data_IF_596642737250
#
_entry.id   IF_596642737250
#
_cell.length_a   1.000
_cell.length_b   1.000
_cell.length_c   1.000
_cell.angle_alpha   90.00
_cell.angle_beta   90.00
_cell.angle_gamma   90.00
#
_symmetry.space_group_name_H-M   'P 1'
#
loop_
_entity.id
_entity.type
_entity.pdbx_description
1 polymer ?
#
# COMPACT_ATOMS: atom_id res chain seq x y z
N UNK A 1 -14.33 -14.07 9.46
CA UNK A 1 -14.00 -14.70 7.85
C UNK A 1 -13.62 -13.57 7.36
N UNK A 2 -14.93 -12.64 6.57
CA UNK A 2 -14.53 -11.81 5.68
C UNK A 2 -13.33 -10.40 6.33
N UNK A 3 -13.77 -10.26 7.60
CA UNK A 3 -12.78 -9.41 8.18
C UNK A 3 -11.33 -9.75 8.38
N UNK A 4 -10.78 -10.89 8.68
CA UNK A 4 -9.52 -11.14 8.31
C UNK A 4 -9.27 -11.47 7.06
N UNK A 5 -9.96 -11.42 6.10
CA UNK A 5 -9.47 -11.69 4.67
C UNK A 5 -9.03 -10.19 4.26
N UNK A 6 -9.75 -8.84 4.87
CA UNK A 6 -9.29 -7.36 4.55
C UNK A 6 -8.14 -6.80 5.20
N UNK A 7 -7.86 -7.71 6.35
CA UNK A 7 -6.67 -7.52 7.21
C UNK A 7 -5.31 -8.45 6.48
N UNK A 8 -5.42 -9.30 5.80
CA UNK A 8 -4.36 -9.87 5.11
C UNK A 8 -4.33 -8.94 3.90
N UNK A 9 -5.36 -8.73 2.92
CA UNK A 9 -4.99 -7.26 1.91
C UNK A 9 -4.63 -6.27 2.10
N UNK A 10 -4.61 -6.12 3.25
CA UNK A 10 -4.46 -4.49 3.53
C UNK A 10 -2.12 -4.68 3.97
N UNK A 11 -2.18 -5.97 4.51
CA UNK A 11 -1.11 -5.93 5.25
C UNK A 11 -0.11 -6.27 3.20
N UNK A 12 -0.66 -7.21 2.72
CA UNK A 12 -0.67 -7.81 1.58
C UNK A 12 0.21 -6.55 0.44
N UNK A 13 -1.13 -5.61 0.59
CA UNK A 13 -0.74 -4.35 -0.80
C UNK A 13 0.00 -2.82 0.14
N UNK A 14 0.19 -3.25 1.59
CA UNK A 14 1.27 -2.19 2.05
C UNK A 14 2.90 -2.85 1.61
N UNK A 15 3.58 -4.22 1.99
CA UNK A 15 4.75 -4.74 1.53
C UNK A 15 5.00 -3.76 0.35
N UNK A 16 4.53 -3.29 -1.06
CA UNK A 16 5.25 -2.83 -1.96
C UNK A 16 5.68 -1.25 -1.49
N UNK A 17 4.61 -0.73 -0.99
CA UNK A 17 5.02 0.76 -0.96
C UNK A 17 6.19 0.52 0.15
N UNK A 18 6.17 0.05 1.41
CA UNK A 18 7.04 -0.40 2.40
C UNK A 18 8.10 -0.52 1.69
N UNK A 19 8.50 -1.58 1.09
CA UNK A 19 9.78 -2.37 0.60
C UNK A 19 10.43 -1.28 -0.85
N UNK A 20 9.47 -0.71 -1.68
CA UNK A 20 10.28 0.46 -2.45
C UNK A 20 10.92 1.49 -1.72
N UNK A 21 10.26 2.17 -0.56
CA UNK A 21 10.57 3.20 0.82
C UNK A 21 11.94 2.54 0.81
N UNK A 22 11.97 1.33 1.77
CA UNK A 22 13.39 0.83 2.11
C UNK A 22 14.50 0.56 0.84
N UNK A 23 13.88 -0.06 -0.13
CA UNK A 23 14.50 -0.13 -1.35
C UNK A 23 15.72 1.74 -1.38
N UNK A 24 14.67 2.64 -1.90
CA UNK A 24 15.62 3.60 -2.15
C UNK A 24 16.06 4.38 -1.07
N UNK A 25 16.29 4.15 0.64
CA UNK A 25 16.97 4.59 1.53
C UNK A 25 18.34 3.30 1.19
N UNK A 26 18.11 2.26 1.04
CA UNK A 26 19.24 1.26 1.38
C UNK A 26 20.43 1.48 -0.19
N UNK A 27 19.95 1.88 -1.46
CA UNK A 27 20.55 2.47 -2.66
C UNK A 27 21.34 3.22 -2.31
N UNK A 28 22.51 3.06 -2.36
CA UNK A 28 23.86 3.72 -2.10
C UNK A 28 24.03 4.42 -3.46
N UNK A 29 23.41 5.44 -4.08
CA UNK A 29 23.10 5.49 -5.16
C UNK A 29 23.47 7.56 -5.49
N UNK A 30 23.42 7.75 -3.89
CA UNK A 30 23.66 9.51 -3.56
C UNK A 30 22.01 10.20 -3.96
N UNK A 31 21.71 9.55 -5.01
CA UNK A 31 20.12 10.35 -5.49
C UNK A 31 19.00 9.49 -5.06
N UNK A 32 18.88 9.44 -3.98
CA UNK A 32 17.62 8.48 -3.00
C UNK A 32 16.24 9.39 -3.21
N UNK A 33 16.66 10.72 -2.72
CA UNK A 33 15.09 11.43 -2.68
C UNK A 33 14.93 12.58 -4.12
N UNK A 34 14.70 11.67 -4.61
CA UNK A 34 14.33 12.02 -6.41
C UNK A 34 12.49 12.06 -6.20
N UNK A 35 12.15 13.35 -7.25
CA UNK A 35 10.80 13.25 -7.15
C UNK A 35 9.95 11.64 -7.92
N UNK A 36 11.47 11.14 -8.68
CA UNK A 36 10.74 9.91 -9.44
C UNK A 36 10.44 8.94 -8.48
N UNK A 37 11.51 8.84 -7.16
CA UNK A 37 11.22 7.46 -6.22
C UNK A 37 10.40 8.16 -5.10
N UNK A 38 9.88 9.25 -5.00
CA UNK A 38 8.85 9.69 -4.39
C UNK A 38 7.28 9.45 -5.33
N UNK A 39 7.10 9.94 -6.50
CA UNK A 39 6.41 9.23 -7.44
C UNK A 39 6.14 7.83 -7.45
N UNK A 40 7.05 7.01 -7.63
CA UNK A 40 7.03 5.75 -7.82
C UNK A 40 6.08 4.79 -6.20
N UNK A 41 6.66 5.28 -5.50
CA UNK A 41 6.39 5.29 -4.01
C UNK A 41 4.89 5.42 -3.78
N UNK A 42 4.82 6.77 -3.69
CA UNK A 42 3.05 7.35 -4.02
C UNK A 42 1.97 6.14 -4.87
N UNK A 43 2.88 6.19 -6.26
CA UNK A 43 2.03 4.98 -7.00
C UNK A 43 1.38 3.46 -6.61
N UNK A 44 3.01 3.09 -5.33
CA UNK A 44 2.64 1.71 -5.07
C UNK A 44 2.12 1.77 -3.60
N UNK A 45 1.38 2.55 -3.47
CA UNK A 45 -0.32 2.98 -2.22
C UNK A 45 -1.38 2.62 -2.89
N UNK A 46 -1.78 2.99 -4.57
CA UNK A 46 -2.86 2.22 -5.19
C UNK A 46 -3.54 1.52 -4.37
N UNK A 47 -2.95 -0.33 -4.65
CA UNK A 47 -3.61 -1.29 -3.83
C UNK A 47 -4.21 -1.36 -2.99
N UNK A 48 -3.42 -0.32 -1.77
CA UNK A 48 -3.75 -0.48 -0.09
C UNK A 48 -5.01 0.54 -0.42
N UNK A 49 -5.16 1.85 -1.28
CA UNK A 49 -6.31 2.12 -1.64
C UNK A 49 -7.22 1.85 -1.91
N UNK A 50 -7.25 1.08 -3.04
CA UNK A 50 -8.47 -0.27 -3.41
C UNK A 50 -8.81 -0.86 -2.36
N UNK A 51 -7.76 -1.56 -1.65
CA UNK A 51 -8.27 -2.87 -0.38
C UNK A 51 -8.90 -1.72 0.79
N UNK A 52 -8.75 -0.56 1.10
CA UNK A 52 -9.51 0.16 2.04
C UNK A 52 -10.65 0.56 1.27
N UNK A 53 -11.14 0.46 -0.25
CA UNK A 53 -12.16 1.17 -0.61
C UNK A 53 -13.13 -0.18 -0.54
N UNK A 54 -12.69 -1.11 -1.06
CA UNK A 54 -13.69 -2.18 -1.25
C UNK A 54 -13.70 -2.81 0.23
N UNK A 55 -12.86 -2.85 1.35
CA UNK A 55 -13.50 -3.30 2.50
C UNK A 55 -14.76 -2.11 3.07
N UNK A 56 -14.59 -0.63 3.04
CA UNK A 56 -15.87 -0.06 3.22
C UNK A 56 -16.84 -0.23 3.04
N UNK A 57 -16.75 -0.77 1.31
CA UNK A 57 -18.07 -0.99 0.40
C UNK A 57 -18.72 -2.40 1.45
N UNK A 58 -18.10 -3.60 1.40
CA UNK A 58 -18.32 -4.97 1.54
C UNK A 58 -18.88 -4.73 3.08
N UNK A 59 -18.13 -4.30 4.23
CA UNK A 59 -18.19 -4.02 5.34
C UNK A 59 -19.10 -2.99 5.92
N UNK A 60 -19.43 -2.44 4.71
CA UNK A 60 -20.53 -1.29 5.37
C UNK A 60 -22.09 -1.19 4.72
N UNK A 61 -21.98 -2.33 3.71
CA UNK A 61 -23.28 -2.71 2.97
C UNK A 61 -23.42 -3.91 3.92
N UNK A 62 -22.83 -5.20 4.71
CA UNK A 62 -23.04 -5.75 5.71
C UNK A 62 -23.47 -5.23 7.22
N UNK A 63 -23.65 -4.13 7.13
CA UNK A 63 -23.96 -3.44 8.79
C UNK A 63 -25.49 -3.07 8.51
N UNK A 64 -26.08 -3.21 7.33
CA UNK A 64 -27.79 -3.01 7.60
C UNK A 64 -28.32 -4.06 7.33
#
# INVERSE_FOLDING_TARGET
MIKKLFLLLQVLSLIAPVGIFFMYIIMDQGDQFTYEHYWVTGMSFIPFLFVLLLKSLFLGINKK
#
